data_IF_021242068781
#
_entry.id   IF_021242068781
#
_cell.length_a   1.000
_cell.length_b   1.000
_cell.length_c   1.000
_cell.angle_alpha   90.00
_cell.angle_beta   90.00
_cell.angle_gamma   90.00
#
_symmetry.space_group_name_H-M   'P 1'
#
loop_
_entity.id
_entity.type
_entity.pdbx_description
1 polymer ?
#
# COMPACT_ATOMS: atom_id res chain seq x y z
N UNK A 1 -26.02 -20.52 -57.03
CA UNK A 1 -24.85 -20.82 -56.59
C UNK A 1 -23.54 -19.88 -56.22
N UNK A 2 -23.66 -19.47 -55.21
CA UNK A 2 -22.86 -17.86 -54.84
C UNK A 2 -21.31 -18.66 -53.86
N UNK A 3 -20.59 -18.48 -54.36
CA UNK A 3 -19.20 -18.81 -53.48
C UNK A 3 -19.33 -18.32 -52.14
N UNK A 4 -19.31 -18.58 -50.71
CA UNK A 4 -18.91 -18.20 -49.49
C UNK A 4 -17.78 -18.15 -48.93
N UNK A 5 -16.93 -16.93 -49.20
CA UNK A 5 -15.49 -16.46 -49.07
C UNK A 5 -15.53 -16.19 -47.64
N UNK A 6 -15.14 -17.78 -47.01
CA UNK A 6 -14.61 -17.60 -45.53
C UNK A 6 -13.27 -16.82 -45.49
N UNK A 7 -13.68 -15.82 -44.45
CA UNK A 7 -12.29 -14.60 -44.13
C UNK A 7 -11.79 -15.34 -43.27
N UNK A 8 -10.49 -15.57 -42.66
CA UNK A 8 -9.82 -16.53 -41.37
C UNK A 8 -9.40 -15.05 -41.10
N UNK A 9 -10.00 -14.46 -40.12
CA UNK A 9 -9.34 -13.27 -39.67
C UNK A 9 -8.08 -13.87 -38.47
N UNK A 10 -7.30 -13.66 -38.89
CA UNK A 10 -5.87 -13.84 -37.76
C UNK A 10 -6.01 -12.80 -36.65
N UNK A 11 -6.46 -13.32 -35.20
CA UNK A 11 -6.19 -12.06 -34.32
C UNK A 11 -4.82 -12.59 -34.29
N UNK A 12 -3.78 -11.15 -34.49
CA UNK A 12 -2.70 -11.11 -33.59
C UNK A 12 -2.65 -10.68 -32.54
N UNK A 13 -3.11 -11.17 -31.62
CA UNK A 13 -3.12 -11.14 -29.83
C UNK A 13 -1.62 -10.49 -29.97
N UNK A 14 -1.47 -9.44 -29.63
CA UNK A 14 0.41 -9.26 -29.55
C UNK A 14 -0.13 -9.62 -28.19
N UNK A 15 0.97 -10.34 -27.46
CA UNK A 15 1.57 -11.61 -26.26
C UNK A 15 2.37 -9.71 -25.75
N UNK A 16 1.85 -9.11 -24.76
CA UNK A 16 2.95 -8.33 -23.98
C UNK A 16 3.61 -9.45 -23.63
N UNK A 17 5.29 -9.94 -24.25
CA UNK A 17 6.31 -10.52 -23.53
C UNK A 17 6.64 -9.90 -22.61
N UNK A 18 6.93 -10.02 -21.24
CA UNK A 18 7.59 -9.68 -20.10
C UNK A 18 9.04 -9.43 -20.85
N UNK A 19 9.42 -8.85 -20.48
CA UNK A 19 10.88 -7.99 -21.46
C UNK A 19 11.61 -7.27 -20.11
N UNK A 20 12.74 -7.66 -19.94
CA UNK A 20 14.00 -6.86 -19.27
C UNK A 20 13.52 -5.32 -19.29
N UNK A 21 13.89 -4.66 -18.50
CA UNK A 21 13.86 -3.01 -18.58
C UNK A 21 14.82 -2.20 -19.60
N UNK A 22 14.30 -2.10 -20.39
CA UNK A 22 14.67 -1.57 -21.57
C UNK A 22 15.93 -0.43 -22.20
N UNK A 23 16.27 0.01 -20.71
CA UNK A 23 17.44 0.69 -20.32
C UNK A 23 18.82 -0.45 -20.28
N UNK A 24 18.39 -1.25 -19.98
CA UNK A 24 19.43 -2.29 -19.80
C UNK A 24 20.00 -3.03 -20.48
N UNK A 25 19.33 -3.11 -21.88
CA UNK A 25 19.78 -3.61 -22.84
C UNK A 25 18.95 -2.30 -24.19
N UNK A 26 18.80 -1.31 -24.32
CA UNK A 26 18.31 -0.37 -25.85
C UNK A 26 18.11 -1.02 -26.90
N UNK A 27 19.18 -1.58 -27.38
CA UNK A 27 19.17 -2.01 -28.66
C UNK A 27 19.24 -3.55 -28.92
N UNK A 28 18.89 -4.45 -28.05
CA UNK A 28 18.08 -5.69 -27.80
C UNK A 28 19.12 -6.74 -28.20
N UNK A 29 20.43 -6.40 -28.49
CA UNK A 29 21.72 -7.46 -28.71
C UNK A 29 21.67 -8.55 -27.45
N UNK A 30 20.92 -8.42 -26.22
CA UNK A 30 21.80 -9.05 -25.01
C UNK A 30 23.05 -8.77 -24.45
N UNK A 31 23.23 -7.51 -24.72
CA UNK A 31 24.61 -6.60 -24.11
C UNK A 31 24.18 -5.29 -23.80
N UNK A 32 24.97 -4.97 -22.74
CA UNK A 32 24.64 -3.28 -22.33
C UNK A 32 25.35 -2.24 -23.12
N UNK A 33 24.24 -1.32 -23.74
CA UNK A 33 24.82 -0.58 -25.06
C UNK A 33 26.43 0.12 -25.01
N UNK A 34 27.13 0.25 -23.14
CA UNK A 34 28.15 1.44 -23.53
C UNK A 34 29.66 0.43 -22.62
N UNK A 35 29.65 -0.82 -23.59
CA UNK A 35 30.86 -1.84 -23.18
C UNK A 35 31.74 -1.10 -24.06
N UNK A 36 32.33 -0.40 -24.86
CA UNK A 36 33.11 -0.25 -25.61
C UNK A 36 33.45 1.64 -25.01
N UNK A 37 33.10 2.13 -23.79
CA UNK A 37 33.88 2.83 -23.49
C UNK A 37 34.68 2.70 -22.29
N UNK A 38 34.43 1.17 -21.66
CA UNK A 38 35.18 0.65 -20.60
C UNK A 38 36.97 -0.01 -20.85
N UNK A 39 37.91 -0.06 -19.89
CA UNK A 39 38.86 -0.69 -19.83
C UNK A 39 39.33 -1.87 -19.56
N UNK A 40 38.73 -2.11 -18.77
CA UNK A 40 38.74 -3.17 -17.67
C UNK A 40 37.53 -3.76 -17.13
N UNK A 41 37.89 -5.08 -17.63
CA UNK A 41 36.76 -6.30 -16.90
C UNK A 41 36.79 -7.34 -15.70
N UNK A 42 35.74 -7.91 -15.26
CA UNK A 42 35.56 -8.75 -14.31
C UNK A 42 34.59 -9.85 -14.78
N UNK A 43 34.25 -10.84 -14.56
CA UNK A 43 33.41 -12.07 -14.22
C UNK A 43 32.68 -12.53 -12.98
N UNK A 44 31.56 -12.55 -12.81
CA UNK A 44 30.46 -12.99 -11.78
C UNK A 44 29.65 -14.18 -12.03
N UNK A 45 29.52 -15.39 -11.65
CA UNK A 45 28.95 -16.61 -12.12
C UNK A 45 28.06 -16.86 -10.73
N UNK A 46 26.68 -16.11 -10.76
CA UNK A 46 26.05 -16.23 -9.74
C UNK A 46 24.53 -16.77 -9.99
N UNK A 47 23.57 -17.24 -9.13
CA UNK A 47 22.40 -17.42 -8.72
C UNK A 47 21.82 -16.79 -8.00
N UNK A 48 20.20 -16.71 -8.34
CA UNK A 48 20.02 -15.99 -7.48
C UNK A 48 18.57 -16.25 -6.61
N UNK A 49 18.35 -16.20 -5.09
CA UNK A 49 17.48 -16.84 -4.05
C UNK A 49 16.82 -15.83 -3.57
N UNK A 50 15.43 -16.18 -3.18
CA UNK A 50 14.20 -15.64 -2.68
C UNK A 50 14.05 -16.48 -1.08
N UNK A 51 14.28 -16.40 0.19
CA UNK A 51 13.95 -16.61 1.41
C UNK A 51 14.70 -17.84 0.89
N UNK A 52 16.32 -18.29 0.69
CA UNK A 52 16.74 -19.23 0.66
C UNK A 52 16.40 -20.27 -0.37
N UNK A 53 15.00 -19.90 -1.35
CA UNK A 53 14.75 -20.69 -2.45
C UNK A 53 15.74 -20.08 -4.28
N UNK A 54 15.89 -21.29 -4.90
CA UNK A 54 16.25 -20.46 -6.13
C UNK A 54 14.80 -20.10 -6.48
N UNK A 55 15.07 -19.08 -7.51
CA UNK A 55 14.11 -18.46 -7.92
C UNK A 55 14.53 -18.41 -9.43
N UNK A 56 15.69 -18.72 -10.16
CA UNK A 56 16.15 -18.35 -11.68
C UNK A 56 15.48 -19.24 -12.85
N UNK A 57 14.93 -18.88 -13.77
CA UNK A 57 13.58 -19.04 -14.63
C UNK A 57 14.45 -18.19 -16.00
N UNK A 58 13.63 -19.06 -16.99
CA UNK A 58 13.91 -18.52 -18.28
C UNK A 58 13.26 -17.01 -19.05
N UNK A 59 13.90 -16.17 -19.31
CA UNK A 59 13.79 -15.04 -19.16
C UNK A 59 14.31 -13.68 -18.24
N UNK A 60 14.36 -14.18 -17.40
CA UNK A 60 15.45 -13.85 -16.52
C UNK A 60 16.38 -12.74 -16.57
N UNK A 61 16.74 -11.70 -15.86
CA UNK A 61 18.02 -10.91 -16.06
C UNK A 61 18.67 -10.29 -14.97
N UNK A 62 19.86 -10.34 -15.27
CA UNK A 62 20.94 -9.30 -14.30
C UNK A 62 21.44 -8.85 -14.48
N UNK A 63 21.84 -7.10 -14.23
CA UNK A 63 22.38 -6.41 -14.04
C UNK A 63 23.19 -5.54 -12.89
N UNK A 64 24.17 -5.29 -13.44
CA UNK A 64 25.26 -4.72 -12.10
C UNK A 64 25.57 -2.93 -12.82
N UNK A 65 25.55 -2.28 -11.42
CA UNK A 65 25.59 -1.28 -11.40
C UNK A 65 26.45 -0.50 -10.45
N UNK A 66 27.18 0.31 -10.57
CA UNK A 66 28.75 0.98 -9.81
C UNK A 66 27.83 2.81 -9.36
N UNK A 67 27.71 2.83 -8.68
CA UNK A 67 26.92 4.38 -8.23
C UNK A 67 25.94 4.98 -9.24
N UNK A 68 25.08 3.74 -9.71
CA UNK A 68 23.57 3.63 -10.24
C UNK A 68 24.17 4.15 -11.93
N UNK A 69 25.36 3.56 -12.42
CA UNK A 69 25.62 3.63 -13.75
C UNK A 69 25.96 2.15 -14.17
N UNK A 70 24.88 1.85 -15.22
CA UNK A 70 25.12 0.51 -15.54
C UNK A 70 26.41 0.09 -16.47
N UNK A 71 27.13 -1.23 -15.54
CA UNK A 71 28.28 -2.16 -15.72
C UNK A 71 28.57 -3.06 -16.11
N UNK A 72 26.97 -3.69 -16.71
CA UNK A 72 26.72 -5.20 -16.94
C UNK A 72 25.63 -5.49 -16.80
N UNK A 73 25.23 -6.76 -18.41
CA UNK A 73 23.87 -7.16 -17.73
C UNK A 73 23.97 -8.44 -18.87
N UNK A 74 23.17 -9.50 -18.29
CA UNK A 74 23.15 -10.60 -18.64
C UNK A 74 21.78 -11.32 -18.59
N UNK A 75 21.20 -12.41 -19.57
CA UNK A 75 20.05 -12.99 -19.21
C UNK A 75 20.75 -14.35 -18.90
N UNK A 76 19.48 -15.01 -18.07
CA UNK A 76 19.87 -16.32 -17.31
C UNK A 76 19.63 -17.49 -18.16
N UNK A 77 21.15 -17.85 -17.69
CA UNK A 77 21.40 -19.48 -18.63
C UNK A 77 21.05 -20.58 -18.26
N UNK A 78 20.50 -21.96 -18.76
CA UNK A 78 19.96 -22.98 -18.29
C UNK A 78 21.10 -23.63 -17.82
N UNK A 79 21.23 -24.29 -17.11
CA UNK A 79 22.28 -24.88 -16.50
C UNK A 79 22.18 -26.75 -16.45
N UNK A 80 23.09 -27.48 -17.34
CA UNK A 80 22.44 -28.78 -17.29
C UNK A 80 22.46 -29.48 -15.74
N UNK A 81 21.62 -30.67 -15.59
CA UNK A 81 21.61 -31.28 -14.07
C UNK A 81 22.69 -31.92 -13.44
N UNK A 82 23.58 -32.31 -14.76
CA UNK A 82 25.08 -32.88 -13.43
C UNK A 82 25.64 -31.62 -13.19
N UNK A 83 25.51 -30.70 -13.27
CA UNK A 83 26.35 -29.22 -12.84
C UNK A 83 25.14 -28.44 -11.60
N UNK A 84 24.32 -29.04 -11.36
CA UNK A 84 23.49 -28.44 -10.43
C UNK A 84 22.25 -28.36 -10.77
N UNK A 85 21.91 -28.05 -12.29
CA UNK A 85 20.08 -27.70 -12.44
C UNK A 85 20.14 -25.82 -12.86
N UNK A 86 18.48 -25.62 -13.07
CA UNK A 86 18.57 -24.11 -12.48
C UNK A 86 18.73 -23.41 -13.55
N UNK A 87 19.24 -22.47 -13.23
CA UNK A 87 19.51 -21.04 -14.12
C UNK A 87 20.71 -20.27 -13.45
N UNK A 88 21.64 -20.06 -13.83
CA UNK A 88 22.93 -19.05 -13.45
C UNK A 88 22.77 -17.80 -14.29
N UNK A 89 23.40 -17.01 -13.85
CA UNK A 89 23.78 -15.81 -14.14
C UNK A 89 25.53 -15.26 -14.49
N UNK A 90 25.60 -15.57 -15.74
CA UNK A 90 27.48 -15.45 -16.27
C UNK A 90 27.56 -14.03 -16.54
N UNK A 91 27.85 -13.09 -15.47
CA UNK A 91 27.99 -11.57 -15.93
C UNK A 91 29.16 -11.42 -15.93
N UNK A 92 29.40 -10.67 -17.35
CA UNK A 92 30.63 -10.02 -17.26
C UNK A 92 30.17 -8.14 -16.51
N UNK A 93 31.36 -7.61 -16.27
CA UNK A 93 31.34 -6.55 -15.29
C UNK A 93 32.39 -5.26 -15.67
N UNK A 94 31.82 -4.29 -16.17
CA UNK A 94 33.08 -3.58 -16.87
C UNK A 94 33.15 -2.05 -16.16
N UNK A 95 34.74 -1.71 -16.03
CA UNK A 95 35.28 -0.77 -14.94
C UNK A 95 36.05 0.61 -15.78
N UNK A 96 36.24 1.69 -15.57
CA UNK A 96 37.65 2.19 -15.80
C UNK A 96 38.57 2.29 -14.69
N UNK A 97 38.14 1.90 -13.56
CA UNK A 97 39.33 1.52 -12.65
C UNK A 97 39.69 0.10 -12.12
N UNK A 98 41.27 0.15 -11.76
CA UNK A 98 41.49 -1.46 -11.98
C UNK A 98 40.96 -2.02 -10.53
N UNK A 99 40.36 -1.50 -9.56
CA UNK A 99 40.09 -1.68 -8.15
C UNK A 99 39.18 -0.31 -7.58
N UNK A 100 38.66 -0.36 -6.46
CA UNK A 100 37.80 0.12 -5.60
C UNK A 100 36.57 0.93 -5.57
N UNK A 101 35.92 0.11 -6.79
CA UNK A 101 34.05 0.54 -7.14
C UNK A 101 33.75 -0.32 -6.14
N UNK A 102 32.63 -0.17 -5.92
CA UNK A 102 31.84 -1.20 -4.97
C UNK A 102 30.42 -1.08 -6.47
N UNK A 103 30.03 -2.78 -6.48
CA UNK A 103 29.39 -3.46 -7.44
C UNK A 103 28.24 -3.72 -6.84
N UNK A 104 26.72 -3.28 -6.95
CA UNK A 104 25.16 -3.68 -7.01
C UNK A 104 24.60 -4.59 -7.78
N UNK A 105 23.68 -4.77 -7.94
CA UNK A 105 23.13 -6.12 -8.63
C UNK A 105 21.48 -5.45 -8.61
N UNK A 106 20.78 -5.54 -10.02
CA UNK A 106 19.39 -5.74 -9.96
C UNK A 106 18.93 -7.09 -10.81
N UNK A 107 18.00 -7.75 -10.01
CA UNK A 107 17.46 -9.10 -10.78
C UNK A 107 15.98 -8.98 -11.29
N UNK A 108 15.57 -9.04 -12.37
CA UNK A 108 14.70 -9.22 -12.87
C UNK A 108 14.19 -10.23 -13.18
N UNK A 109 12.75 -10.49 -12.57
CA UNK A 109 12.07 -11.83 -12.58
C UNK A 109 10.90 -11.27 -14.15
N UNK A 110 11.40 -12.75 -15.01
CA UNK A 110 10.04 -12.55 -16.21
C UNK A 110 8.99 -12.78 -16.04
N UNK A 111 8.59 -14.18 -14.99
CA UNK A 111 7.25 -14.39 -14.37
C UNK A 111 5.95 -13.27 -13.90
N UNK A 112 6.99 -12.75 -13.11
CA UNK A 112 6.17 -11.17 -12.32
C UNK A 112 6.64 -10.30 -13.07
N UNK A 113 7.36 -10.27 -14.25
CA UNK A 113 7.48 -8.87 -14.32
C UNK A 113 7.88 -7.66 -13.71
N UNK A 114 9.31 -8.21 -13.02
CA UNK A 114 9.47 -7.11 -11.69
C UNK A 114 10.67 -7.56 -11.94
N UNK A 115 11.17 -6.23 -11.16
CA UNK A 115 12.40 -5.92 -10.59
C UNK A 115 12.94 -5.53 -9.21
N UNK A 116 14.00 -6.49 -9.02
CA UNK A 116 14.53 -6.71 -7.31
C UNK A 116 15.89 -6.03 -7.16
N UNK A 117 16.15 -5.60 -6.50
CA UNK A 117 17.35 -5.18 -5.88
C UNK A 117 18.07 -6.60 -4.84
N UNK A 118 19.48 -6.74 -5.35
CA UNK A 118 20.12 -7.67 -4.57
C UNK A 118 20.71 -7.14 -3.29
N UNK A 119 20.96 -8.08 -2.14
CA UNK A 119 21.13 -7.67 -1.08
C UNK A 119 23.01 -7.62 -1.11
N UNK A 120 23.84 -8.45 -2.15
CA UNK A 120 25.18 -8.70 -2.05
C UNK A 120 25.95 -7.38 -2.66
N UNK A 121 27.05 -6.80 -2.17
CA UNK A 121 27.72 -5.82 -2.77
C UNK A 121 29.05 -7.30 -2.97
N UNK A 122 29.95 -6.23 -4.28
CA UNK A 122 30.90 -6.77 -4.20
C UNK A 122 31.99 -5.89 -5.11
N UNK A 123 33.00 -5.56 -4.49
CA UNK A 123 34.24 -4.69 -4.88
C UNK A 123 34.42 -5.34 -6.06
N UNK A 124 34.44 -3.98 -6.92
CA UNK A 124 35.24 -4.48 -8.24
C UNK A 124 36.78 -4.87 -8.62
N UNK A 125 37.36 -5.58 -9.10
CA UNK A 125 38.62 -5.80 -9.16
C UNK A 125 39.24 -6.09 -10.77
N UNK A 126 40.44 -5.45 -11.72
CA UNK A 126 39.81 -5.93 -12.79
C UNK A 126 40.35 -7.22 -12.69
N UNK A 127 40.31 -8.35 -13.81
CA UNK A 127 40.37 -9.66 -14.06
C UNK A 127 40.03 -10.55 -12.99
N UNK A 128 38.74 -9.77 -12.25
CA UNK A 128 38.13 -10.59 -11.31
C UNK A 128 37.37 -11.53 -11.67
N UNK A 129 37.50 -13.21 -11.28
CA UNK A 129 36.75 -14.32 -11.67
C UNK A 129 36.31 -14.63 -10.01
N UNK A 130 34.63 -14.51 -9.93
CA UNK A 130 33.78 -14.93 -8.60
C UNK A 130 32.27 -15.58 -8.96
N UNK A 131 32.76 -17.10 -8.24
CA UNK A 131 31.69 -18.53 -8.80
C UNK A 131 32.47 -18.89 -9.45
N UNK A 132 31.54 -20.10 -10.02
CA UNK A 132 31.92 -20.94 -11.34
C UNK A 132 29.81 -21.40 -11.60
N UNK A 133 29.67 -22.39 -12.34
CA UNK A 133 28.74 -22.60 -12.68
C UNK A 133 28.09 -23.94 -11.57
N UNK A 134 29.65 -24.15 -10.63
CA UNK A 134 29.07 -25.93 -9.97
C UNK A 134 29.26 -25.05 -8.82
N UNK A 135 29.69 -23.87 -8.35
CA UNK A 135 30.08 -23.13 -7.06
C UNK A 135 29.91 -22.03 -7.50
N UNK A 136 28.35 -21.01 -7.61
CA UNK A 136 28.29 -20.33 -7.78
C UNK A 136 27.66 -19.21 -7.12
N UNK A 137 28.23 -17.54 -6.87
CA UNK A 137 27.75 -16.52 -5.85
C UNK A 137 26.49 -16.76 -5.60
N UNK A 138 25.84 -16.66 -3.96
CA UNK A 138 24.43 -16.39 -3.99
C UNK A 138 24.11 -15.11 -3.64
N UNK A 139 23.13 -14.78 -4.70
CA UNK A 139 22.42 -13.35 -5.07
C UNK A 139 20.91 -13.65 -4.42
N UNK A 140 21.03 -12.56 -2.68
CA UNK A 140 19.59 -12.89 -2.09
C UNK A 140 18.95 -11.79 -2.80
N UNK A 141 17.68 -11.95 -3.23
CA UNK A 141 17.02 -10.89 -3.88
C UNK A 141 16.39 -10.04 -2.39
N UNK A 142 16.47 -9.13 -2.38
CA UNK A 142 15.67 -8.30 -1.32
C UNK A 142 14.25 -8.31 -1.70
N UNK A 143 13.58 -8.04 -0.12
CA UNK A 143 12.18 -8.22 -0.88
C UNK A 143 11.85 -6.84 -1.41
N UNK A 144 11.15 -7.14 -2.34
CA UNK A 144 10.26 -6.27 -3.63
C UNK A 144 10.60 -4.25 -3.69
N UNK A 145 12.30 -3.83 -3.64
CA UNK A 145 11.34 -2.63 -3.53
C UNK A 145 10.93 -2.21 -4.84
N UNK A 146 9.83 -1.71 -4.42
CA UNK A 146 8.93 -0.85 -5.45
C UNK A 146 9.93 0.40 -5.42
N UNK A 147 11.03 0.91 -6.26
CA UNK A 147 11.44 1.81 -7.04
C UNK A 147 12.27 1.60 -7.97
N UNK A 148 11.85 2.06 -8.97
CA UNK A 148 12.20 2.00 -10.44
C UNK A 148 13.81 3.21 -10.97
N UNK A 149 14.58 3.58 -10.00
CA UNK A 149 16.00 4.21 -10.34
C UNK A 149 16.10 4.88 -9.63
N UNK A 150 18.01 4.72 -8.69
CA UNK A 150 18.85 5.54 -8.26
C UNK A 150 18.24 6.48 -7.30
N UNK A 151 17.91 6.66 -6.38
CA UNK A 151 18.27 7.20 -5.05
C UNK A 151 18.69 7.25 -3.96
N UNK A 152 19.78 6.89 -3.60
CA UNK A 152 20.88 7.07 -2.24
C UNK A 152 20.14 7.78 -1.06
N UNK A 153 19.18 7.31 -0.49
CA UNK A 153 18.70 8.02 0.65
C UNK A 153 19.45 8.01 1.45
N UNK A 154 20.98 8.77 2.04
CA UNK A 154 21.55 8.85 2.80
C UNK A 154 21.51 9.19 4.28
N UNK A 155 19.92 9.79 4.56
CA UNK A 155 19.32 10.06 5.79
C UNK A 155 18.58 8.26 6.20
N UNK A 156 18.31 7.50 5.25
CA UNK A 156 17.70 6.45 5.14
C UNK A 156 16.17 6.30 5.84
N UNK A 157 15.40 8.16 5.76
CA UNK A 157 13.96 8.50 6.23
C UNK A 157 13.58 9.33 4.81
N UNK A 158 12.27 7.99 5.02
CA UNK A 158 11.39 8.52 3.95
C UNK A 158 9.68 8.84 4.48
N UNK A 159 9.34 9.58 3.66
CA UNK A 159 7.67 9.56 4.13
C UNK A 159 7.07 8.46 3.49
N UNK A 160 5.08 9.10 3.68
CA UNK A 160 4.85 7.71 3.08
C UNK A 160 4.15 7.28 1.73
N UNK A 161 4.83 8.14 1.15
CA UNK A 161 5.11 8.43 -0.18
C UNK A 161 6.34 7.41 -1.14
N UNK A 162 7.18 7.32 0.07
CA UNK A 162 8.32 6.28 -0.37
C UNK A 162 9.68 7.24 -1.40
N UNK A 163 9.20 8.81 -1.10
CA UNK A 163 9.93 9.62 -1.45
C UNK A 163 11.54 10.12 -0.06
N UNK A 164 12.55 10.04 -0.27
CA UNK A 164 13.49 10.33 0.35
C UNK A 164 13.41 11.89 1.15
N UNK A 165 13.62 11.82 2.21
CA UNK A 165 13.46 12.90 3.12
C UNK A 165 11.99 13.66 2.48
N UNK A 166 11.05 13.22 2.41
CA UNK A 166 9.55 13.74 1.87
C UNK A 166 8.87 14.15 2.89
N UNK A 167 7.93 14.56 2.92
CA UNK A 167 7.12 15.56 4.51
C UNK A 167 6.23 14.73 4.07
N UNK A 168 5.62 14.17 3.11
CA UNK A 168 4.55 13.39 2.90
C UNK A 168 3.99 12.96 4.39
N UNK A 169 2.91 13.28 4.63
CA UNK A 169 2.29 12.27 5.82
C UNK A 169 0.94 12.17 5.61
N UNK A 170 0.27 10.57 5.73
CA UNK A 170 -0.89 10.01 5.45
C UNK A 170 -1.72 10.62 6.45
N UNK A 171 -3.00 10.84 5.47
CA UNK A 171 -4.16 11.56 6.45
C UNK A 171 -4.76 10.64 7.43
N UNK A 172 -6.07 10.90 7.76
CA UNK A 172 -6.31 9.66 9.03
C UNK A 172 -7.43 8.53 8.26
N UNK A 173 -7.05 8.42 6.84
CA UNK A 173 -7.61 7.28 6.02
C UNK A 173 -6.49 6.17 5.86
N UNK A 174 -5.40 6.53 6.44
CA UNK A 174 -4.07 5.86 5.56
C UNK A 174 -3.49 6.53 4.39
N UNK A 175 -3.91 7.63 4.18
CA UNK A 175 -3.69 7.81 2.67
C UNK A 175 -2.22 8.70 2.26
N UNK A 176 -1.61 8.30 2.26
CA UNK A 176 -0.07 9.11 1.75
C UNK A 176 -0.42 10.68 1.08
N UNK A 177 -0.39 11.51 1.82
CA UNK A 177 -0.69 13.27 1.12
C UNK A 177 -2.17 13.48 1.29
N UNK A 178 -2.84 12.46 1.91
CA UNK A 178 -4.79 12.59 1.47
C UNK A 178 -4.72 13.94 2.51
N UNK A 179 -6.20 14.37 2.35
CA UNK A 179 -6.46 15.78 2.80
C UNK A 179 -7.67 15.38 3.91
N UNK A 180 -7.69 14.36 4.05
CA UNK A 180 -9.21 13.81 5.10
C UNK A 180 -8.92 14.20 6.39
N UNK A 181 -9.54 14.42 7.13
CA UNK A 181 -9.50 14.65 8.95
C UNK A 181 -10.84 14.48 8.89
N UNK A 182 -10.00 13.57 10.69
CA UNK A 182 -11.17 13.21 11.84
C UNK A 182 -12.46 14.40 11.91
N UNK A 183 -13.56 14.20 12.09
CA UNK A 183 -14.58 15.23 12.15
C UNK A 183 -14.99 14.88 13.89
N UNK A 184 -15.60 15.37 14.53
CA UNK A 184 -16.11 15.59 15.69
C UNK A 184 -16.85 14.05 16.18
N UNK A 185 -17.04 13.58 15.43
CA UNK A 185 -17.40 12.17 15.34
C UNK A 185 -16.46 11.07 15.33
N UNK A 186 -15.02 10.97 15.20
CA UNK A 186 -14.41 10.65 14.91
C UNK A 186 -14.12 9.38 13.57
N UNK A 187 -14.76 10.50 12.98
CA UNK A 187 -14.66 9.78 11.80
C UNK A 187 -14.05 10.56 10.64
N UNK A 188 -13.00 9.74 9.74
CA UNK A 188 -12.23 10.20 8.71
C UNK A 188 -12.70 10.58 7.63
N UNK A 189 -12.43 11.72 7.25
CA UNK A 189 -13.18 12.64 6.05
C UNK A 189 -15.27 12.40 6.41
N UNK A 190 -15.55 12.22 7.60
CA UNK A 190 -17.06 12.09 7.63
C UNK A 190 -17.59 13.70 7.81
N UNK A 191 -19.08 13.52 7.67
CA UNK A 191 -19.84 15.06 7.63
C UNK A 191 -19.62 15.88 8.69
N UNK A 192 -18.96 15.30 9.75
CA UNK A 192 -19.19 15.98 11.61
C UNK A 192 -21.20 15.43 11.94
N UNK A 193 -21.28 16.16 12.82
CA UNK A 193 -22.63 16.04 13.08
C UNK A 193 -23.91 16.94 12.46
N UNK A 194 -24.46 16.62 12.11
CA UNK A 194 -25.75 16.19 11.31
C UNK A 194 -26.38 17.85 11.50
N UNK A 195 -27.23 18.69 10.03
CA UNK A 195 -27.60 19.58 10.46
C UNK A 195 -29.42 19.10 11.50
N UNK A 196 -29.17 19.96 12.83
CA UNK A 196 -30.40 19.49 13.73
C UNK A 196 -29.88 18.38 14.42
N UNK A 197 -29.22 17.78 14.53
CA UNK A 197 -28.35 16.56 15.75
C UNK A 197 -27.89 17.78 16.41
N UNK A 198 -27.23 16.87 17.35
CA UNK A 198 -27.04 17.57 18.96
C UNK A 198 -25.71 16.05 19.25
N UNK A 199 -25.72 15.27 18.47
CA UNK A 199 -24.61 14.19 19.04
C UNK A 199 -24.81 13.17 17.53
N UNK A 200 -23.99 12.90 17.44
CA UNK A 200 -23.13 11.72 16.51
C UNK A 200 -24.18 10.44 15.99
N UNK A 201 -25.19 10.14 16.81
CA UNK A 201 -26.00 9.32 16.54
C UNK A 201 -27.23 9.70 15.93
N UNK A 202 -26.99 10.98 15.35
CA UNK A 202 -28.28 11.98 15.20
C UNK A 202 -29.45 12.30 15.65
N UNK A 203 -29.31 12.18 17.40
CA UNK A 203 -30.24 12.63 18.23
C UNK A 203 -30.30 14.33 18.10
N UNK A 204 -31.66 14.49 18.48
CA UNK A 204 -32.23 15.82 18.23
C UNK A 204 -32.32 16.32 19.88
N UNK A 205 -32.22 17.30 19.75
CA UNK A 205 -32.47 18.64 21.53
C UNK A 205 -34.10 19.09 21.11
N UNK A 206 -34.85 18.31 22.31
CA UNK A 206 -36.52 18.75 22.07
C UNK A 206 -36.64 19.60 22.78
N UNK A 207 -35.19 19.77 23.77
CA UNK A 207 -35.68 21.33 24.82
C UNK A 207 -35.12 20.26 26.30
N UNK A 208 -34.96 19.46 26.46
CA UNK A 208 -34.55 18.37 27.75
C UNK A 208 -32.84 17.64 27.59
N UNK A 209 -32.30 18.08 26.41
CA UNK A 209 -30.84 17.48 26.42
C UNK A 209 -30.58 16.50 24.88
N UNK A 210 -29.75 16.56 24.53
CA UNK A 210 -29.61 15.62 23.53
C UNK A 210 -30.11 14.12 23.82
N UNK A 211 -30.90 13.63 22.79
CA UNK A 211 -31.56 12.65 22.78
C UNK A 211 -32.35 11.77 23.87
N UNK A 212 -33.03 13.14 24.72
CA UNK A 212 -33.79 13.29 25.35
C UNK A 212 -35.27 13.46 25.13
N UNK A 213 -36.35 13.30 25.78
CA UNK A 213 -37.38 13.78 25.32
C UNK A 213 -38.03 14.83 25.72
N UNK A 214 -38.74 15.67 24.81
CA UNK A 214 -38.83 17.19 24.93
C UNK A 214 -39.72 17.32 26.35
N UNK A 215 -39.63 18.21 27.12
CA UNK A 215 -40.57 18.55 28.28
C UNK A 215 -41.88 17.88 28.44
N UNK A 216 -42.32 17.66 29.51
CA UNK A 216 -43.68 16.84 29.24
C UNK A 216 -44.56 16.97 30.46
N UNK A 217 -45.60 16.39 30.68
CA UNK A 217 -46.81 16.35 31.71
C UNK A 217 -47.12 17.69 32.14
N UNK A 218 -47.77 18.46 32.67
CA UNK A 218 -48.93 19.38 33.54
C UNK A 218 -47.50 20.58 33.70
N UNK A 219 -46.39 20.07 34.19
CA UNK A 219 -45.80 20.95 34.73
C UNK A 219 -44.24 21.35 33.53
N UNK A 220 -44.54 20.96 32.27
CA UNK A 220 -43.93 21.08 31.24
C UNK A 220 -42.40 20.97 31.29
N UNK A 221 -41.61 20.09 32.33
CA UNK A 221 -40.59 19.45 33.09
C UNK A 221 -40.62 18.20 32.23
N UNK A 222 -38.57 18.09 31.86
CA UNK A 222 -37.89 16.94 31.61
C UNK A 222 -38.16 15.68 32.29
N UNK A 223 -38.58 14.68 31.77
CA UNK A 223 -38.77 13.25 32.12
C UNK A 223 -40.02 13.07 33.38
N UNK A 224 -41.01 14.55 33.07
CA UNK A 224 -41.74 14.55 33.48
C UNK A 224 -43.32 13.40 33.20
N UNK A 225 -43.65 13.07 34.09
CA UNK A 225 -45.29 12.17 34.30
C UNK A 225 -46.24 13.04 34.66
N UNK A 226 -46.16 14.07 35.26
CA UNK A 226 -46.98 14.82 36.49
C UNK A 226 -48.48 14.74 35.48
N UNK A 227 -49.24 14.91 36.59
CA UNK A 227 -50.81 14.65 35.28
C UNK A 227 -51.63 15.87 36.49
N UNK A 228 -52.38 16.23 36.18
CA UNK A 228 -53.65 17.92 36.25
C UNK A 228 -54.45 16.99 37.59
N UNK A 229 -54.57 16.91 38.46
CA UNK A 229 -55.71 16.20 39.12
C UNK A 229 -56.87 16.50 39.25
N UNK A 230 -58.00 16.36 39.79
CA UNK A 230 -59.29 16.65 39.32
C UNK A 230 -59.62 18.14 39.98
N UNK A 231 -58.86 19.01 41.07
CA UNK A 231 -58.83 19.98 40.97
C UNK A 231 -57.93 21.01 40.04
N UNK A 232 -57.41 20.49 38.98
CA UNK A 232 -56.87 21.46 38.21
C UNK A 232 -55.38 21.62 38.90
N UNK A 233 -55.20 21.19 39.74
CA UNK A 233 -54.06 20.82 40.12
C UNK A 233 -52.55 20.14 39.71
N UNK A 234 -51.47 20.68 39.05
CA UNK A 234 -50.97 19.97 38.62
C UNK A 234 -49.58 18.78 39.66
N UNK A 235 -49.86 17.56 39.73
CA UNK A 235 -49.32 16.60 40.57
C UNK A 235 -49.91 16.74 41.60
N UNK A 236 -50.66 17.26 41.79
CA UNK A 236 -51.95 17.23 43.17
C UNK A 236 -52.63 15.85 43.71
N UNK A 237 -52.82 15.94 44.92
CA UNK A 237 -53.28 14.79 45.44
C UNK A 237 -54.85 13.98 44.98
N UNK A 238 -55.42 15.34 44.02
CA UNK A 238 -56.98 15.49 43.73
C UNK A 238 -57.41 15.15 45.02
N UNK A 239 -58.80 14.95 44.86
CA UNK A 239 -59.80 14.96 46.27
C UNK A 239 -59.60 14.16 47.29
N UNK A 240 -59.37 14.56 49.14
CA UNK A 240 -58.68 14.04 49.40
C UNK A 240 -60.24 12.91 49.91
N UNK A 241 -60.07 11.88 50.15
CA UNK A 241 -60.80 10.86 50.78
C UNK A 241 -62.31 11.54 51.73
N UNK A 242 -63.26 11.41 51.10
CA UNK A 242 -64.91 12.07 52.35
C UNK A 242 -64.73 13.54 51.72
N UNK A 243 -64.23 14.51 50.98
CA UNK A 243 -64.45 15.48 50.65
C UNK A 243 -64.82 15.56 49.31
N UNK A 244 -66.23 16.53 48.91
CA UNK A 244 -66.83 16.68 47.97
C UNK A 244 -65.74 17.83 46.73
N UNK A 245 -65.26 18.45 47.16
CA UNK A 245 -64.66 19.08 46.12
C UNK A 245 -62.85 19.45 46.53
N UNK A 246 -62.39 20.58 46.00
CA UNK A 246 -60.82 20.73 46.16
C UNK A 246 -60.53 21.40 47.15
N UNK A 247 -61.43 22.15 47.85
CA UNK A 247 -61.20 23.23 48.97
C UNK A 247 -61.75 22.57 50.67
N UNK A 248 -61.67 21.01 50.24
CA UNK A 248 -61.90 19.97 51.15
C UNK A 248 -63.10 19.55 51.82
N UNK A 249 -64.54 20.62 51.47
CA UNK A 249 -65.49 20.49 52.03
C UNK A 249 -66.28 19.05 52.06
N UNK A 250 -66.80 19.04 53.61
CA UNK A 250 -67.43 17.57 53.68
C UNK A 250 -68.36 18.46 54.63
N UNK A 251 -69.80 17.72 53.20
CA UNK A 251 -71.48 18.14 53.89
C UNK A 251 -72.00 17.18 53.17
N UNK A 252 -73.02 17.15 54.02
CA UNK A 252 -74.65 16.03 53.69
C UNK A 252 -75.15 16.73 52.11
N UNK A 253 -74.68 17.07 51.26
CA UNK A 253 -74.97 17.71 50.60
C UNK A 253 -74.02 17.73 48.99
N UNK A 254 -73.50 16.90 48.79
CA UNK A 254 -72.93 16.98 47.31
C UNK A 254 -74.73 15.98 46.62
N UNK A 255 -74.89 17.26 45.76
CA UNK A 255 -76.51 16.61 45.40
C UNK A 255 -76.12 15.66 44.78
#
# INVERSE_FOLDING_TARGET
MLPRTIFFTLFFTSFLLADPPVDWDSNGDGLFDDINIYQNSGSITSRAYLDGIEIGSDGDALAAFVDGEQRGYVTASSVPPPLGGGYAFLLLIYSNEASGETISFKFYDSETDTVYDIDEQYDFVSDMVLGNVVAPEQLTVGNASADDGGDDCASGVYDCAGVCDGTSVEDCAGVCGGSSVVDECGVCGGDGIADGACDCDGNVDLGCGCGEAGPSGCDNACGSTAVVDECGVCGGDGIADGACDCDGNVDLGCG
#
